data_IF_978327545420
#
_entry.id   IF_978327545420
#
_cell.length_a   1.000
_cell.length_b   1.000
_cell.length_c   1.000
_cell.angle_alpha   90.00
_cell.angle_beta   90.00
_cell.angle_gamma   90.00
#
_symmetry.space_group_name_H-M   'P 1'
#
loop_
_entity.id
_entity.type
_entity.pdbx_description
1 polymer ?
#
# COMPACT_ATOMS: atom_id res chain seq x y z
N UNK A 1 1.08 -51.35 -3.48
CA UNK A 1 0.30 -49.86 -4.08
C UNK A 1 -0.18 -48.54 -3.52
N UNK A 2 -1.04 -48.80 -2.06
CA UNK A 2 -1.63 -47.76 -1.69
C UNK A 2 -0.65 -47.17 -0.86
N UNK A 3 0.23 -47.69 -0.10
CA UNK A 3 1.43 -46.71 0.69
C UNK A 3 2.10 -45.74 -0.35
N UNK A 4 2.42 -45.82 -1.88
CA UNK A 4 3.25 -44.87 -2.82
C UNK A 4 1.91 -43.80 -3.28
N UNK A 5 0.82 -44.51 -3.24
CA UNK A 5 -0.95 -43.15 -3.53
C UNK A 5 -0.55 -42.36 -2.30
N UNK A 6 -0.39 -42.71 -0.98
CA UNK A 6 -0.39 -41.73 0.32
C UNK A 6 0.48 -40.78 0.06
N UNK A 7 2.02 -41.33 0.14
CA UNK A 7 2.74 -40.54 -0.12
C UNK A 7 3.28 -39.76 -1.50
N UNK A 8 2.33 -39.99 -2.39
CA UNK A 8 1.80 -38.76 -3.79
C UNK A 8 1.49 -37.90 -3.30
N UNK A 9 0.22 -38.20 -2.62
CA UNK A 9 -0.18 -36.86 -2.11
C UNK A 9 -0.31 -36.27 -1.11
N UNK A 10 0.31 -36.91 0.08
CA UNK A 10 1.28 -35.84 0.95
C UNK A 10 2.11 -34.75 0.51
N UNK A 11 3.17 -35.09 -0.53
CA UNK A 11 4.15 -34.52 -1.58
C UNK A 11 3.39 -33.48 -2.14
N UNK A 12 2.24 -33.28 -3.09
CA UNK A 12 1.81 -32.81 -3.57
C UNK A 12 1.35 -31.73 -2.40
N UNK A 13 0.77 -31.86 -1.81
CA UNK A 13 0.02 -31.10 -0.38
C UNK A 13 1.52 -30.24 0.48
N UNK A 14 2.39 -30.36 0.22
CA UNK A 14 3.36 -30.31 0.78
C UNK A 14 3.99 -28.83 0.18
N UNK A 15 4.28 -29.41 -1.18
CA UNK A 15 4.54 -28.72 -2.27
C UNK A 15 3.55 -27.23 -2.44
N UNK A 16 2.14 -27.38 -2.65
CA UNK A 16 1.35 -26.74 -2.71
C UNK A 16 1.45 -25.66 -1.14
N UNK A 17 1.56 -26.12 0.07
CA UNK A 17 1.74 -25.19 1.03
C UNK A 17 3.00 -24.55 1.05
N UNK A 18 4.04 -24.91 0.38
CA UNK A 18 4.92 -24.03 -0.03
C UNK A 18 5.28 -23.13 -0.82
N UNK A 19 4.27 -23.24 -1.83
CA UNK A 19 4.23 -21.91 -3.16
C UNK A 19 2.79 -21.29 -2.22
N UNK A 20 2.46 -21.35 -1.53
CA UNK A 20 1.46 -20.93 -0.63
C UNK A 20 2.00 -19.70 0.40
N UNK A 21 3.11 -20.44 0.79
CA UNK A 21 3.85 -19.74 2.26
C UNK A 21 4.47 -18.69 1.44
N UNK A 22 5.05 -18.38 0.49
CA UNK A 22 6.07 -17.56 -0.59
C UNK A 22 4.97 -16.68 -1.10
N UNK A 23 4.23 -17.19 -1.32
CA UNK A 23 3.57 -16.02 -2.37
C UNK A 23 2.50 -15.00 -1.12
N UNK A 24 2.11 -15.80 0.27
CA UNK A 24 1.88 -15.07 1.33
C UNK A 24 2.72 -14.04 1.69
N UNK A 25 3.94 -14.21 1.99
CA UNK A 25 5.33 -14.08 2.27
C UNK A 25 5.45 -12.87 1.52
N UNK A 26 5.61 -13.02 0.26
CA UNK A 26 5.80 -11.60 -0.46
C UNK A 26 4.97 -10.75 -0.35
N UNK A 27 3.72 -10.89 -0.61
CA UNK A 27 2.44 -10.19 -0.55
C UNK A 27 2.79 -9.51 0.86
N UNK A 28 2.89 -9.93 2.33
CA UNK A 28 3.13 -9.16 3.56
C UNK A 28 4.03 -8.10 3.60
N UNK A 29 5.23 -8.54 2.44
CA UNK A 29 6.79 -7.80 2.32
C UNK A 29 6.04 -6.20 1.47
N UNK A 30 5.14 -6.34 0.52
CA UNK A 30 4.78 -5.48 -0.08
C UNK A 30 3.50 -4.78 0.59
N UNK A 31 2.84 -5.56 1.17
CA UNK A 31 2.06 -4.61 2.18
C UNK A 31 2.34 -3.47 3.50
N UNK A 32 3.85 -4.15 4.02
CA UNK A 32 4.55 -3.51 4.85
C UNK A 32 5.38 -2.30 4.42
N UNK A 33 5.79 -2.48 3.41
CA UNK A 33 6.39 -1.26 2.57
C UNK A 33 5.16 -0.33 2.10
N UNK A 34 4.52 -0.91 1.15
CA UNK A 34 3.12 0.04 1.13
C UNK A 34 2.88 0.79 1.78
N UNK A 35 2.82 0.30 3.30
CA UNK A 35 2.01 0.88 4.27
C UNK A 35 2.96 2.39 4.89
N UNK A 36 4.12 1.90 5.39
CA UNK A 36 5.53 2.98 5.27
C UNK A 36 5.97 3.89 4.41
N UNK A 37 5.64 3.45 3.25
CA UNK A 37 6.05 4.38 2.17
C UNK A 37 4.71 5.63 2.40
N UNK A 38 3.51 5.10 2.24
CA UNK A 38 1.84 5.79 2.26
C UNK A 38 2.15 6.34 3.65
N UNK A 39 2.54 5.83 4.85
CA UNK A 39 2.72 6.98 6.12
C UNK A 39 4.05 7.95 5.96
N UNK A 40 5.30 7.48 5.36
CA UNK A 40 5.96 8.31 5.10
C UNK A 40 5.38 9.76 3.80
N UNK A 41 4.36 9.54 3.01
CA UNK A 41 4.37 10.51 2.06
C UNK A 41 3.02 11.22 2.86
N UNK A 42 2.61 10.37 3.92
CA UNK A 42 1.02 11.61 4.46
C UNK A 42 2.03 12.64 5.67
N UNK A 43 2.86 12.11 6.05
CA UNK A 43 3.82 12.64 6.86
C UNK A 43 4.60 14.23 6.27
N UNK A 44 4.92 13.78 4.87
CA UNK A 44 5.24 15.21 4.18
C UNK A 44 4.51 15.98 4.08
N UNK A 45 3.28 15.23 3.69
CA UNK A 45 2.26 16.72 3.35
C UNK A 45 1.29 17.08 4.18
N UNK A 46 1.60 16.37 5.27
CA UNK A 46 1.08 17.27 6.53
C UNK A 46 2.46 18.63 6.54
N UNK A 47 3.71 18.20 6.80
CA UNK A 47 4.59 19.29 7.06
C UNK A 47 4.50 20.34 6.36
N UNK A 48 4.40 19.74 5.04
CA UNK A 48 4.38 20.71 3.73
C UNK A 48 3.30 21.75 4.07
N UNK A 49 1.87 21.08 4.45
CA UNK A 49 0.73 22.10 4.36
C UNK A 49 0.73 22.82 6.22
N UNK A 50 1.31 22.13 6.90
CA UNK A 50 1.96 23.45 7.91
C UNK A 50 2.79 24.83 7.79
N UNK A 51 3.79 24.00 6.79
CA UNK A 51 4.85 24.91 6.24
C UNK A 51 4.52 25.94 5.59
N UNK A 52 3.66 25.53 4.65
CA UNK A 52 3.28 26.68 3.55
C UNK A 52 1.99 28.09 4.57
N UNK A 53 1.73 27.77 5.64
CA UNK A 53 1.23 28.31 6.53
C UNK A 53 -0.59 28.43 6.39
N UNK A 54 -0.96 27.12 6.08
CA UNK A 54 -2.62 26.88 5.27
C UNK A 54 -2.85 26.76 4.06
N UNK A 55 -2.00 26.83 3.28
CA UNK A 55 -2.14 26.76 1.86
C UNK A 55 -2.50 25.49 1.68
N UNK A 56 -4.33 24.87 0.80
CA UNK A 56 -4.90 24.52 0.09
C UNK A 56 -3.58 23.12 -0.41
N UNK A 57 -3.36 21.90 0.21
CA UNK A 57 -2.59 20.97 -0.35
C UNK A 57 -3.40 20.54 -1.85
N UNK A 58 -2.34 19.95 -3.10
CA UNK A 58 -3.03 20.19 -4.08
C UNK A 58 -2.80 18.26 -4.56
N UNK A 59 -3.89 17.82 -5.67
CA UNK A 59 -3.71 16.77 -5.48
C UNK A 59 -2.62 16.05 -6.40
N UNK A 60 -1.78 15.50 -6.14
CA UNK A 60 -0.48 14.60 -6.90
C UNK A 60 -0.46 13.14 -7.33
N UNK A 61 0.11 12.86 -8.29
CA UNK A 61 0.46 11.41 -8.49
C UNK A 61 2.06 11.43 -8.68
N UNK A 62 2.84 10.24 -8.59
CA UNK A 62 4.11 10.29 -9.04
C UNK A 62 4.84 8.79 -8.10
N UNK A 63 5.70 8.51 -8.53
CA UNK A 63 6.76 7.18 -7.95
C UNK A 63 7.74 7.38 -6.78
N UNK A 64 7.85 6.67 -5.95
CA UNK A 64 9.08 6.62 -5.03
C UNK A 64 10.28 6.56 -6.26
N UNK A 65 11.21 6.84 -5.72
CA UNK A 65 12.89 6.43 -5.81
C UNK A 65 13.23 5.31 -5.66
N UNK A 66 14.74 4.86 -6.24
CA UNK A 66 14.98 3.88 -5.83
C UNK A 66 15.29 3.66 -4.16
N UNK A 67 15.21 2.32 -3.49
CA UNK A 67 15.21 1.66 -3.97
C UNK A 67 13.58 1.15 -4.13
N UNK A 68 12.57 2.16 -4.31
CA UNK A 68 10.84 1.32 -4.00
C UNK A 68 10.24 2.39 -5.65
N UNK A 69 11.03 2.34 -6.82
CA UNK A 69 10.68 2.49 -7.79
C UNK A 69 9.68 1.79 -8.13
N UNK A 70 8.71 0.64 -8.16
CA UNK A 70 8.15 -0.19 -8.73
C UNK A 70 6.50 0.20 -7.58
N UNK A 71 6.98 1.16 -6.63
CA UNK A 71 5.62 1.94 -6.13
C UNK A 71 5.23 3.19 -6.29
N UNK A 72 4.05 3.36 -6.73
CA UNK A 72 3.60 4.24 -7.40
C UNK A 72 2.70 5.13 -6.01
N UNK A 73 2.31 6.59 -6.07
CA UNK A 73 1.75 7.13 -4.78
C UNK A 73 0.76 8.18 -5.72
N UNK A 74 -0.47 8.18 -4.91
CA UNK A 74 -1.53 9.09 -5.57
C UNK A 74 -2.17 10.10 -4.11
N UNK A 75 -1.92 11.04 -4.14
CA UNK A 75 -2.58 12.08 -2.79
C UNK A 75 -3.75 12.67 -3.17
N UNK A 76 -5.62 12.64 -3.21
CA UNK A 76 -6.69 12.54 -3.08
C UNK A 76 -7.08 13.75 -1.85
N UNK A 77 -7.27 14.96 -2.52
CA UNK A 77 -7.96 15.85 -1.53
C UNK A 77 -8.94 16.25 -1.55
N UNK A 78 -10.04 15.92 -0.44
CA UNK A 78 -11.36 16.57 -0.44
C UNK A 78 -11.55 17.18 0.76
N UNK A 79 -12.85 18.48 -0.03
CA UNK A 79 -13.61 18.93 0.88
C UNK A 79 -14.43 18.22 1.98
N UNK A 80 -14.00 18.83 3.38
CA UNK A 80 -15.05 17.89 4.33
C UNK A 80 -16.05 19.22 4.53
N UNK A 81 -17.02 18.51 5.17
CA UNK A 81 -18.77 19.54 5.81
C UNK A 81 -17.78 20.83 6.83
N UNK A 82 -16.66 20.52 7.11
CA UNK A 82 -15.82 21.38 7.90
C UNK A 82 -15.16 22.67 7.36
N UNK A 83 -15.69 23.74 7.26
CA UNK A 83 -14.65 24.71 6.36
C UNK A 83 -13.51 25.02 6.35
N UNK A 84 -12.69 24.48 7.49
CA UNK A 84 -11.52 24.59 8.07
C UNK A 84 -10.96 23.24 7.97
N UNK A 85 -11.45 22.12 7.73
CA UNK A 85 -11.11 20.31 7.33
C UNK A 85 -10.57 20.16 6.20
N UNK A 86 -9.84 19.48 6.04
CA UNK A 86 -9.38 18.76 4.16
C UNK A 86 -9.14 17.39 5.25
N UNK A 87 -9.45 16.69 4.02
CA UNK A 87 -9.91 15.11 4.14
C UNK A 87 -8.18 14.90 3.10
N UNK A 88 -7.28 13.93 3.10
CA UNK A 88 -6.32 14.03 2.66
C UNK A 88 -5.63 12.20 2.58
N UNK A 89 -6.24 11.72 1.52
CA UNK A 89 -6.34 10.54 0.88
C UNK A 89 -4.91 9.86 0.53
N UNK A 90 -4.04 9.65 0.64
CA UNK A 90 -2.65 8.90 -0.05
C UNK A 90 -3.05 7.41 0.17
N UNK A 91 -2.83 7.05 -1.36
CA UNK A 91 -2.82 5.84 -1.62
C UNK A 91 -1.68 5.23 -2.47
N UNK A 92 -0.82 3.98 -2.27
CA UNK A 92 0.53 3.58 -2.43
C UNK A 92 0.07 2.49 -3.02
N UNK A 93 0.21 2.22 -4.70
CA UNK A 93 -0.06 0.67 -5.54
C UNK A 93 1.65 0.71 -5.87
N UNK A 94 1.68 -0.79 -5.27
CA UNK A 94 2.78 -1.84 -5.80
C UNK A 94 2.44 -2.81 -6.70
N UNK A 95 1.34 -2.53 -7.62
CA UNK A 95 0.79 -3.73 -8.84
C UNK A 95 -0.29 -3.07 -9.34
N UNK A 96 -1.45 -3.72 -9.94
CA UNK A 96 -2.58 -3.49 -10.47
C UNK A 96 -3.48 -3.45 -9.35
N UNK A 97 -4.07 -1.88 -9.73
CA UNK A 97 -5.04 -1.57 -9.32
C UNK A 97 -6.64 -2.87 -9.09
N UNK A 98 -6.45 -3.37 -10.47
CA UNK A 98 -7.39 -4.31 -10.60
C UNK A 98 -6.88 -5.34 -9.52
N UNK A 99 -5.87 -6.06 -8.96
CA UNK A 99 -5.71 -6.83 -8.09
C UNK A 99 -5.99 -6.66 -6.58
N UNK A 100 -6.34 -5.07 -6.63
CA UNK A 100 -6.23 -4.76 -5.34
C UNK A 100 -4.98 -4.58 -4.46
N UNK A 101 -4.06 -4.60 -5.32
CA UNK A 101 -2.21 -4.10 -4.82
C UNK A 101 -2.31 -2.89 -4.25
N UNK A 102 -3.01 -2.18 -3.46
CA UNK A 102 -2.85 -0.74 -2.81
C UNK A 102 -3.04 -0.94 -1.31
N UNK A 103 -2.41 0.08 -0.56
CA UNK A 103 -2.56 0.61 0.48
C UNK A 103 -3.26 2.46 0.39
N UNK A 104 -4.21 2.66 1.64
CA UNK A 104 -4.89 3.80 1.30
C UNK A 104 -4.62 4.08 2.86
N UNK A 105 -4.39 5.76 3.17
CA UNK A 105 -4.19 5.86 4.53
C UNK A 105 -5.35 7.29 4.28
N UNK A 106 -6.02 7.52 5.21
CA UNK A 106 -6.91 8.96 4.65
C UNK A 106 -6.46 9.91 6.73
N UNK A 107 -6.27 10.65 6.22
CA UNK A 107 -5.99 11.84 7.65
C UNK A 107 -6.73 12.95 7.14
N UNK A 108 -6.89 13.87 8.44
CA UNK A 108 -7.72 14.98 8.35
C UNK A 108 -6.91 16.05 8.93
N UNK A 109 -6.65 17.37 8.07
CA UNK A 109 -6.29 18.62 8.24
C UNK A 109 -6.29 19.34 8.76
N UNK A 110 -6.01 20.35 8.98
CA UNK A 110 -6.45 22.34 9.55
C UNK A 110 -5.97 22.85 9.60
#
# INVERSE_FOLDING_TARGET
>A
MIALAIIGIAMIALLSLGNRSIEVHSRLQHLTTATLLAQQKMAQSELEARSNGGTKLVDGVGTFAEPFAGYRWRIGISTTALPAVQMVTVTVFWGKEERNESVDITSFLF
#
